data_IF_444874913126
#
_entry.id   IF_444874913126
#
_cell.length_a   1.000
_cell.length_b   1.000
_cell.length_c   1.000
_cell.angle_alpha   90.00
_cell.angle_beta   90.00
_cell.angle_gamma   90.00
#
_symmetry.space_group_name_H-M   'P 1'
#
loop_
_entity.id
_entity.type
_entity.pdbx_description
1 polymer ?
#
# COMPACT_ATOMS: atom_id res chain seq x y z
N UNK A 1 33.46 3.25 -11.49
CA UNK A 1 32.39 2.46 -12.59
C UNK A 1 31.77 3.73 -13.24
N UNK A 2 31.35 4.04 -14.16
CA UNK A 2 30.68 5.46 -14.81
C UNK A 2 28.95 4.72 -14.84
N UNK A 3 27.99 5.37 -13.73
CA UNK A 3 26.70 4.76 -13.79
C UNK A 3 25.85 6.14 -13.54
N UNK A 4 24.66 5.64 -13.57
CA UNK A 4 23.32 6.92 -13.60
C UNK A 4 22.73 6.84 -12.46
N UNK A 5 22.46 7.85 -11.39
CA UNK A 5 21.68 7.42 -10.17
C UNK A 5 20.77 8.60 -10.78
N UNK A 6 19.33 8.00 -10.42
CA UNK A 6 17.84 8.65 -9.80
C UNK A 6 17.78 8.32 -8.41
N UNK A 7 16.90 10.17 -8.40
CA UNK A 7 16.13 10.29 -6.83
C UNK A 7 15.19 11.17 -7.65
N UNK A 8 14.16 11.34 -6.48
CA UNK A 8 13.23 11.88 -6.93
C UNK A 8 13.34 13.54 -6.44
N UNK A 9 12.68 14.56 -6.71
CA UNK A 9 12.64 16.10 -6.33
C UNK A 9 11.35 16.14 -5.53
N UNK A 10 11.37 16.80 -4.71
CA UNK A 10 10.09 17.97 -3.85
C UNK A 10 9.48 18.43 -5.29
N UNK A 11 8.32 19.22 -5.72
CA UNK A 11 7.42 19.61 -6.67
C UNK A 11 7.89 21.33 -6.20
N UNK A 12 8.71 22.04 -5.46
CA UNK A 12 9.25 23.56 -5.07
C UNK A 12 10.45 23.34 -5.83
N UNK A 13 11.17 22.32 -5.90
CA UNK A 13 12.45 22.79 -6.45
C UNK A 13 12.89 23.26 -7.93
N UNK A 14 11.72 23.89 -8.44
CA UNK A 14 12.24 24.27 -10.13
C UNK A 14 13.03 24.79 -10.76
N UNK A 15 14.32 24.63 -11.18
CA UNK A 15 14.79 24.81 -12.34
C UNK A 15 14.68 24.01 -13.44
N UNK A 16 13.66 24.70 -14.76
CA UNK A 16 13.44 24.02 -16.20
C UNK A 16 13.43 22.66 -16.21
N UNK A 17 12.19 22.54 -17.15
CA UNK A 17 11.73 21.32 -17.86
C UNK A 17 12.90 20.20 -18.04
N UNK A 18 12.13 19.35 -17.51
CA UNK A 18 12.41 17.64 -18.46
C UNK A 18 11.55 16.80 -17.85
N UNK A 19 10.17 16.50 -18.89
CA UNK A 19 9.95 15.54 -18.50
C UNK A 19 8.81 15.30 -17.35
N UNK A 20 7.44 15.64 -17.46
CA UNK A 20 6.06 15.58 -16.76
C UNK A 20 5.90 14.25 -16.41
N UNK A 21 5.42 13.54 -15.50
CA UNK A 21 4.46 14.11 -14.07
C UNK A 21 4.55 12.59 -13.31
N UNK A 22 5.25 13.06 -12.54
CA UNK A 22 5.31 11.81 -11.03
C UNK A 22 3.95 13.34 -10.21
N UNK A 23 2.88 13.11 -10.09
CA UNK A 23 2.06 13.73 -9.10
C UNK A 23 2.30 14.22 -7.83
N UNK A 24 3.51 14.43 -7.23
CA UNK A 24 4.09 14.27 -6.06
C UNK A 24 5.69 14.69 -6.06
N UNK A 25 6.49 14.93 -7.47
CA UNK A 25 7.78 14.92 -7.64
C UNK A 25 8.18 14.95 -8.86
N UNK A 26 9.53 15.22 -8.82
CA UNK A 26 10.37 15.13 -10.12
C UNK A 26 11.33 14.23 -10.07
N UNK A 27 11.52 13.00 -11.18
CA UNK A 27 13.03 12.17 -11.72
C UNK A 27 14.50 13.02 -12.18
N UNK A 28 14.62 13.10 -11.19
CA UNK A 28 16.20 13.56 -11.20
C UNK A 28 17.51 12.60 -11.41
N UNK A 29 18.35 12.11 -12.71
CA UNK A 29 19.26 11.65 -13.45
C UNK A 29 20.58 12.28 -12.94
N UNK A 30 21.75 11.72 -12.53
CA UNK A 30 23.03 12.19 -12.36
C UNK A 30 23.89 11.37 -12.92
N UNK A 31 25.08 11.48 -13.93
CA UNK A 31 25.77 10.67 -13.98
C UNK A 31 27.47 10.99 -13.30
N UNK A 32 27.92 9.61 -12.67
CA UNK A 32 29.01 10.03 -11.60
C UNK A 32 29.88 8.71 -11.93
N UNK A 33 31.12 9.01 -11.32
CA UNK A 33 31.87 7.21 -11.45
C UNK A 33 31.84 7.26 -9.84
N UNK A 34 31.57 6.00 -9.74
CA UNK A 34 31.50 5.16 -8.27
C UNK A 34 31.97 4.20 -8.33
N UNK A 35 32.67 4.19 -6.88
CA UNK A 35 33.24 2.75 -6.85
C UNK A 35 32.49 1.45 -6.46
N UNK A 36 33.04 0.62 -6.42
CA UNK A 36 32.36 -0.82 -6.15
C UNK A 36 31.49 -1.29 -4.54
N UNK A 37 32.41 -0.26 -3.62
CA UNK A 37 31.54 -0.26 -2.26
C UNK A 37 30.59 0.58 -1.82
N UNK A 38 30.65 1.74 -3.03
CA UNK A 38 29.32 2.68 -3.32
C UNK A 38 28.19 2.30 -4.36
N UNK A 39 28.96 1.26 -4.81
CA UNK A 39 27.41 0.55 -5.77
C UNK A 39 26.70 -0.24 -4.95
N UNK A 40 27.19 -1.06 -4.48
CA UNK A 40 26.62 -2.25 -3.43
C UNK A 40 25.70 -1.73 -2.13
N UNK A 41 25.74 0.11 -2.08
CA UNK A 41 24.47 0.62 -1.38
C UNK A 41 23.73 0.40 -2.13
N UNK A 42 23.58 0.80 -3.09
CA UNK A 42 22.38 1.40 -4.78
C UNK A 42 21.39 0.29 -4.81
N UNK A 43 20.29 0.62 -4.70
CA UNK A 43 19.56 0.20 -5.71
C UNK A 43 19.22 -0.44 -7.34
N UNK A 44 19.65 -1.56 -7.62
CA UNK A 44 19.25 -1.69 -9.48
C UNK A 44 18.19 -1.20 -9.91
N UNK A 45 18.27 -0.60 -10.93
CA UNK A 45 17.18 0.01 -11.73
C UNK A 45 16.75 -1.55 -12.73
N UNK A 46 15.97 -1.95 -12.37
CA UNK A 46 14.96 -3.11 -13.07
C UNK A 46 15.15 -2.92 -14.46
N UNK A 47 15.15 -1.47 -15.09
CA UNK A 47 15.26 -2.19 -16.48
C UNK A 47 15.75 -0.84 -17.00
N UNK A 48 17.23 -0.46 -16.30
CA UNK A 48 18.38 0.24 -17.03
C UNK A 48 19.66 -0.42 -16.65
N UNK A 49 20.19 -0.93 -17.53
CA UNK A 49 21.85 -1.68 -16.98
C UNK A 49 22.48 0.05 -16.66
N UNK A 50 23.47 -0.16 -14.94
CA UNK A 50 24.50 0.65 -15.25
C UNK A 50 23.23 1.72 -14.37
N UNK A 51 21.89 1.36 -14.24
CA UNK A 51 21.33 2.72 -13.47
C UNK A 51 20.68 1.84 -12.04
N UNK A 52 20.86 2.98 -11.17
CA UNK A 52 20.58 2.81 -9.87
C UNK A 52 19.50 3.97 -9.72
N UNK A 53 18.90 3.80 -7.97
CA UNK A 53 17.74 4.06 -7.86
C UNK A 53 18.38 4.53 -5.89
N UNK A 54 17.83 5.71 -5.89
CA UNK A 54 18.31 6.33 -4.26
C UNK A 54 16.49 6.99 -4.18
N UNK A 55 16.43 6.16 -3.02
CA UNK A 55 15.09 6.86 -2.10
C UNK A 55 13.46 6.09 -2.90
N UNK A 56 13.63 4.97 -4.11
CA UNK A 56 12.59 4.52 -4.29
C UNK A 56 13.33 3.10 -5.04
N UNK A 57 12.34 2.01 -4.95
CA UNK A 57 12.62 0.83 -5.54
C UNK A 57 12.83 0.81 -7.02
N UNK A 58 11.29 0.50 -7.77
CA UNK A 58 11.27 0.89 -9.16
C UNK A 58 10.30 1.77 -9.57
N UNK A 59 10.28 2.19 -11.04
CA UNK A 59 9.04 2.87 -10.96
C UNK A 59 8.47 2.10 -12.31
N UNK A 60 7.64 1.67 -11.87
CA UNK A 60 6.64 1.06 -12.88
C UNK A 60 5.93 2.26 -13.65
N UNK A 61 6.40 2.27 -15.16
CA UNK A 61 5.61 3.18 -16.26
C UNK A 61 4.51 2.39 -16.36
N UNK A 62 3.39 3.07 -16.19
CA UNK A 62 1.72 3.22 -16.86
C UNK A 62 2.07 4.41 -17.85
N UNK A 63 1.75 3.93 -19.19
CA UNK A 63 0.75 5.30 -20.09
C UNK A 63 -0.50 4.68 -19.21
N UNK A 64 -0.65 6.11 -18.71
CA UNK A 64 -2.55 5.81 -18.84
C UNK A 64 -3.58 6.16 -19.78
N UNK A 65 -3.88 6.31 -20.30
CA UNK A 65 -4.97 6.15 -21.64
C UNK A 65 -4.69 7.45 -22.26
N UNK A 66 -4.52 8.61 -21.43
CA UNK A 66 -4.66 9.72 -22.36
C UNK A 66 -2.89 10.03 -22.60
N UNK A 67 -1.99 8.81 -22.61
CA UNK A 67 -0.31 8.99 -23.14
C UNK A 67 0.41 9.42 -21.76
N UNK A 68 -0.07 9.75 -20.65
CA UNK A 68 0.74 10.23 -19.54
C UNK A 68 1.65 9.08 -18.94
N UNK A 69 2.77 9.28 -18.55
CA UNK A 69 3.37 8.55 -17.90
C UNK A 69 3.36 8.37 -16.42
N UNK A 70 2.79 7.47 -15.46
CA UNK A 70 2.89 7.01 -14.50
C UNK A 70 3.60 6.46 -13.71
N UNK A 71 4.92 7.36 -12.61
CA UNK A 71 5.54 6.54 -11.57
C UNK A 71 4.81 5.64 -10.45
N UNK A 72 4.84 4.38 -10.27
CA UNK A 72 5.07 3.75 -9.03
C UNK A 72 5.90 3.31 -8.38
N UNK A 73 6.67 4.38 -7.42
CA UNK A 73 7.36 3.28 -6.61
C UNK A 73 7.29 2.85 -5.65
N UNK A 74 8.36 1.28 -5.57
CA UNK A 74 8.08 0.17 -4.71
C UNK A 74 8.88 0.81 -3.40
N UNK A 75 8.57 0.89 -2.06
CA UNK A 75 9.13 1.51 -1.37
C UNK A 75 10.38 1.34 -0.60
N UNK A 76 11.11 2.17 0.30
CA UNK A 76 12.39 1.98 0.77
C UNK A 76 12.50 1.83 1.96
N UNK A 77 11.18 1.48 3.10
CA UNK A 77 11.32 1.93 4.51
C UNK A 77 10.26 0.76 5.09
N UNK A 78 10.86 0.62 6.12
CA UNK A 78 9.96 -0.99 6.50
C UNK A 78 9.43 -0.48 7.85
N UNK A 79 8.02 -0.87 8.16
CA UNK A 79 7.16 -0.89 9.26
C UNK A 79 7.02 -2.12 9.52
N UNK A 80 6.85 -2.89 8.82
CA UNK A 80 6.08 -4.39 9.21
C UNK A 80 6.75 -5.35 9.44
N UNK A 81 6.58 -6.68 9.54
CA UNK A 81 7.65 -7.46 8.82
C UNK A 81 6.31 -8.55 8.09
N UNK A 82 6.58 -9.15 7.19
CA UNK A 82 6.40 -10.30 5.69
C UNK A 82 6.94 -11.83 6.14
N UNK A 83 5.62 -12.57 6.87
CA UNK A 83 5.96 -13.63 7.40
C UNK A 83 6.06 -14.84 5.92
N UNK A 84 5.59 -14.03 5.00
CA UNK A 84 6.21 -15.16 3.46
C UNK A 84 7.25 -14.95 3.24
N UNK A 85 7.77 -13.69 3.08
CA UNK A 85 8.86 -13.44 2.15
C UNK A 85 10.01 -13.30 3.37
N UNK A 86 9.58 -13.49 4.34
CA UNK A 86 10.99 -13.23 5.60
C UNK A 86 11.46 -12.09 6.25
N UNK A 87 11.55 -11.26 5.23
CA UNK A 87 11.39 -10.12 5.55
C UNK A 87 10.49 -8.76 6.17
N UNK A 88 11.37 -7.22 6.60
CA UNK A 88 10.82 -6.50 7.14
C UNK A 88 10.01 -6.14 5.68
N UNK A 89 8.86 -5.19 5.75
CA UNK A 89 8.31 -5.04 4.57
C UNK A 89 7.96 -3.30 4.91
N UNK A 90 7.83 -2.01 4.25
CA UNK A 90 7.08 -0.97 4.95
C UNK A 90 6.11 -0.58 3.92
N UNK A 91 5.31 0.23 3.99
CA UNK A 91 4.64 1.18 3.24
C UNK A 91 5.33 1.84 2.57
N UNK A 92 4.40 2.62 1.52
CA UNK A 92 5.00 3.29 0.47
C UNK A 92 5.75 4.22 0.42
N UNK A 93 7.06 4.45 1.55
CA UNK A 93 7.63 5.95 1.29
C UNK A 93 8.69 6.00 0.25
N UNK A 94 7.85 6.92 -0.57
CA UNK A 94 9.31 7.46 -1.45
C UNK A 94 9.90 8.55 -1.42
N UNK A 95 11.05 8.80 -1.06
CA UNK A 95 11.71 9.99 -0.83
C UNK A 95 11.76 11.02 -1.45
N UNK A 96 11.27 11.98 -1.48
CA UNK A 96 11.32 13.35 -2.22
C UNK A 96 12.74 14.03 -1.48
N UNK A 97 13.18 14.82 -2.23
CA UNK A 97 14.33 15.96 -1.92
C UNK A 97 13.82 17.13 -2.19
N UNK A 98 14.51 18.38 -1.51
CA UNK A 98 13.78 19.40 -1.70
C UNK A 98 14.36 20.33 -2.82
N UNK A 99 15.27 19.88 -2.89
CA UNK A 99 16.37 20.62 -3.61
C UNK A 99 17.19 19.76 -4.84
N UNK A 100 18.10 19.74 -5.72
CA UNK A 100 19.15 18.96 -6.24
C UNK A 100 20.16 18.71 -5.49
N UNK A 101 20.48 17.31 -5.37
CA UNK A 101 21.40 16.73 -4.68
C UNK A 101 22.79 16.41 -4.83
N UNK A 102 23.85 16.64 -4.61
CA UNK A 102 25.04 16.28 -4.80
C UNK A 102 25.05 14.39 -5.01
N UNK A 103 26.08 13.75 -5.22
CA UNK A 103 26.04 12.27 -5.17
C UNK A 103 26.44 12.03 -3.78
N UNK A 104 27.40 12.59 -3.44
CA UNK A 104 27.82 12.11 -1.78
C UNK A 104 26.70 12.19 -0.82
N UNK A 105 25.80 13.08 -0.88
CA UNK A 105 24.42 13.83 -0.21
C UNK A 105 23.85 12.47 -0.34
N UNK A 106 23.66 12.05 -1.67
CA UNK A 106 22.34 11.24 -1.76
C UNK A 106 23.35 9.97 -1.01
N UNK A 107 24.62 9.23 -0.97
CA UNK A 107 25.30 8.26 -0.47
C UNK A 107 24.81 8.21 0.83
N UNK A 108 24.87 9.86 1.46
CA UNK A 108 25.08 9.53 2.91
C UNK A 108 24.07 9.14 3.56
N UNK A 109 22.89 9.90 2.61
CA UNK A 109 21.07 9.86 2.87
C UNK A 109 21.07 8.09 2.95
N UNK A 110 21.32 7.30 2.13
CA UNK A 110 20.99 5.79 1.35
C UNK A 110 22.05 5.43 3.04
N UNK A 111 23.23 5.77 3.02
CA UNK A 111 23.43 4.90 4.45
C UNK A 111 22.95 4.88 5.78
N UNK A 112 22.90 6.26 5.75
CA UNK A 112 22.10 6.37 6.69
C UNK A 112 20.60 5.78 6.72
N UNK A 113 19.95 5.86 5.97
CA UNK A 113 18.62 5.02 5.60
C UNK A 113 18.90 3.68 6.51
N UNK A 114 19.69 2.74 5.72
CA UNK A 114 20.56 1.47 5.78
C UNK A 114 20.44 1.33 7.29
N UNK A 115 21.31 2.20 7.79
CA UNK A 115 21.84 1.79 9.45
C UNK A 115 20.43 1.65 10.10
N UNK A 116 19.51 3.02 9.79
CA UNK A 116 18.15 3.01 10.86
C UNK A 116 17.54 2.37 10.41
N UNK A 117 17.35 1.25 9.40
CA UNK A 117 16.68 -0.31 8.98
C UNK A 117 17.29 -1.40 9.70
N UNK A 118 18.78 -1.50 9.88
CA UNK A 118 19.65 -2.63 10.65
C UNK A 118 19.08 -2.40 12.37
N UNK A 119 18.97 -0.86 12.45
CA UNK A 119 18.62 -0.78 13.64
C UNK A 119 17.16 -1.25 14.23
N UNK A 120 16.50 -0.39 13.45
CA UNK A 120 14.73 -0.56 13.54
C UNK A 120 14.30 -2.39 13.33
N UNK A 121 15.01 -3.27 12.88
CA UNK A 121 14.64 -3.84 12.41
C UNK A 121 14.62 -5.11 13.57
N UNK A 122 15.26 -5.12 14.65
CA UNK A 122 14.77 -6.03 15.87
C UNK A 122 13.64 -5.88 16.38
N UNK A 123 13.30 -3.98 16.50
CA UNK A 123 11.95 -3.67 16.93
C UNK A 123 10.54 -3.91 16.06
N UNK A 124 10.84 -3.82 15.19
CA UNK A 124 9.79 -4.39 13.98
C UNK A 124 9.74 -5.87 14.21
N UNK A 125 10.70 -7.16 14.43
CA UNK A 125 10.45 -8.05 14.46
C UNK A 125 9.67 -8.42 15.72
N UNK A 126 10.30 -7.78 17.02
CA UNK A 126 9.94 -7.84 18.34
C UNK A 126 8.30 -7.32 18.60
N UNK A 127 7.56 -6.70 17.62
CA UNK A 127 6.57 -5.87 17.40
C UNK A 127 5.55 -7.07 16.69
N UNK A 128 6.16 -7.37 15.67
CA UNK A 128 5.33 -8.33 15.01
C UNK A 128 4.95 -9.36 15.82
N UNK A 129 5.86 -9.89 16.40
CA UNK A 129 5.81 -11.38 17.14
C UNK A 129 4.84 -11.25 18.68
N UNK A 130 4.89 -9.85 19.14
CA UNK A 130 3.89 -9.49 20.12
C UNK A 130 2.60 -9.66 19.24
N UNK A 131 2.31 -8.64 18.33
CA UNK A 131 0.98 -8.39 17.36
C UNK A 131 0.76 -10.00 17.27
N UNK A 132 1.60 -10.88 16.68
CA UNK A 132 1.66 -12.46 16.29
C UNK A 132 0.84 -13.18 17.34
N UNK A 133 1.58 -13.04 18.87
CA UNK A 133 0.49 -13.57 19.97
C UNK A 133 -0.74 -13.39 19.82
N UNK A 134 -0.65 -12.02 19.88
CA UNK A 134 -2.12 -11.92 20.60
C UNK A 134 -3.34 -12.40 19.41
N UNK A 135 -2.57 -11.94 18.09
CA UNK A 135 -3.37 -12.47 16.91
C UNK A 135 -4.38 -14.03 17.29
N UNK A 136 -3.12 -14.77 17.44
CA UNK A 136 -3.36 -15.87 17.31
C UNK A 136 -4.25 -16.62 18.61
N UNK A 137 -3.92 -15.73 19.54
CA UNK A 137 -4.95 -16.03 21.06
C UNK A 137 -6.07 -15.37 20.70
N UNK A 138 -6.32 -14.58 20.17
CA UNK A 138 -7.48 -13.93 19.59
C UNK A 138 -8.71 -14.90 18.47
N UNK A 139 -8.03 -15.35 17.50
CA UNK A 139 -8.64 -16.40 16.44
C UNK A 139 -8.47 -17.95 17.63
N UNK A 140 -7.92 -18.32 18.06
CA UNK A 140 -8.24 -19.96 18.81
C UNK A 140 -9.29 -19.37 19.47
N UNK A 141 -9.93 -18.13 19.95
CA UNK A 141 -10.57 -17.92 21.33
C UNK A 141 -11.96 -17.75 20.05
N UNK A 142 -12.07 -17.43 19.11
CA UNK A 142 -12.72 -17.29 18.14
C UNK A 142 -13.38 -18.38 17.75
N UNK A 143 -12.20 -19.10 16.66
CA UNK A 143 -12.48 -20.19 15.91
C UNK A 143 -13.29 -21.40 16.81
N UNK A 144 -12.66 -21.64 18.10
CA UNK A 144 -13.16 -22.79 19.07
C UNK A 144 -14.78 -22.53 18.80
N UNK A 145 -15.16 -21.54 18.90
CA UNK A 145 -16.78 -20.79 19.36
C UNK A 145 -17.61 -20.91 18.08
N UNK A 146 -16.61 -20.09 17.14
CA UNK A 146 -17.68 -19.91 15.62
C UNK A 146 -17.07 -20.86 14.47
N UNK A 147 -15.64 -20.99 14.52
CA UNK A 147 -14.85 -21.88 12.87
C UNK A 147 -15.80 -22.91 12.65
N UNK A 148 -15.40 -22.92 11.52
CA UNK A 148 -15.86 -24.22 10.98
C UNK A 148 -14.70 -25.28 10.96
N UNK A 149 -15.47 -26.80 10.87
CA UNK A 149 -14.04 -27.83 11.25
C UNK A 149 -13.17 -27.64 10.45
N UNK A 150 -13.28 -27.26 9.30
CA UNK A 150 -11.75 -27.14 7.75
C UNK A 150 -11.04 -26.03 8.87
N UNK A 151 -11.42 -24.72 9.62
CA UNK A 151 -10.55 -24.00 9.73
C UNK A 151 -9.89 -24.63 11.46
N UNK A 152 -10.90 -25.67 12.02
CA UNK A 152 -10.39 -25.88 13.43
C UNK A 152 -9.30 -27.00 13.09
N UNK A 153 -9.59 -27.26 12.25
CA UNK A 153 -8.55 -28.61 11.31
C UNK A 153 -6.99 -27.88 11.14
N UNK A 154 -7.03 -27.01 10.65
CA UNK A 154 -5.88 -26.16 10.74
C UNK A 154 -4.81 -25.55 11.50
N UNK A 155 -3.57 -25.71 11.14
CA UNK A 155 -2.61 -25.08 11.77
C UNK A 155 -2.92 -24.09 12.29
N UNK A 156 -3.16 -23.02 13.32
CA UNK A 156 -3.72 -21.47 13.36
C UNK A 156 -2.26 -20.72 13.85
N UNK A 157 -1.18 -21.57 13.43
CA UNK A 157 0.31 -20.91 12.80
C UNK A 157 0.18 -20.78 11.72
N UNK A 158 -0.56 -21.57 10.50
CA UNK A 158 -0.38 -20.96 9.46
C UNK A 158 -0.35 -20.00 8.33
N UNK A 159 -0.39 -18.87 7.92
CA UNK A 159 -0.80 -18.08 6.92
C UNK A 159 -2.66 -18.56 6.04
N UNK A 160 -2.55 -19.52 5.90
CA UNK A 160 -3.81 -20.19 5.57
C UNK A 160 -5.09 -20.34 6.99
N UNK A 161 -4.20 -20.38 7.86
CA UNK A 161 -5.56 -20.30 8.65
C UNK A 161 -6.07 -18.86 9.18
N UNK A 162 -5.22 -18.38 9.36
CA UNK A 162 -5.14 -16.62 8.89
C UNK A 162 -6.49 -16.09 8.19
N UNK A 163 -6.03 -16.44 6.94
CA UNK A 163 -7.07 -16.00 5.30
C UNK A 163 -8.41 -16.97 5.86
N UNK A 164 -8.09 -18.21 6.62
CA UNK A 164 -9.55 -18.54 6.64
C UNK A 164 -10.76 -17.72 7.70
N UNK A 165 -9.44 -18.13 8.57
CA UNK A 165 -9.97 -17.14 9.76
C UNK A 165 -10.63 -15.78 9.43
N UNK A 166 -9.90 -15.08 9.03
CA UNK A 166 -10.59 -13.28 8.49
C UNK A 166 -11.70 -13.51 7.50
N UNK A 167 -11.68 -14.78 6.39
CA UNK A 167 -12.83 -14.93 5.44
C UNK A 167 -14.35 -15.17 6.27
N UNK A 168 -14.22 -16.55 7.07
CA UNK A 168 -14.94 -17.22 7.97
C UNK A 168 -15.94 -15.87 9.04
N UNK A 169 -15.23 -15.28 9.24
CA UNK A 169 -15.58 -14.26 10.09
C UNK A 169 -16.52 -12.94 9.92
N UNK A 170 -15.59 -12.59 8.75
CA UNK A 170 -16.53 -11.23 7.80
C UNK A 170 -17.71 -12.03 7.30
N UNK A 171 -17.54 -13.50 7.19
CA UNK A 171 -18.86 -13.60 6.25
C UNK A 171 -19.99 -13.99 7.43
N UNK A 172 -19.37 -14.55 9.28
CA UNK A 172 -20.91 -14.46 9.76
C UNK A 172 -21.07 -12.93 10.29
N UNK A 173 -20.17 -11.86 10.61
CA UNK A 173 -20.39 -10.52 11.43
C UNK A 173 -20.82 -9.67 10.14
N UNK A 174 -20.58 -9.38 8.82
CA UNK A 174 -20.80 -8.73 7.96
C UNK A 174 -21.06 -9.65 6.81
N UNK A 175 -22.28 -10.30 6.72
CA UNK A 175 -22.71 -10.75 5.41
C UNK A 175 -22.61 -10.31 4.26
N UNK A 176 -22.12 -10.28 2.87
CA UNK A 176 -22.15 -9.56 1.90
C UNK A 176 -20.97 -8.72 1.85
N UNK A 177 -20.00 -8.73 2.60
CA UNK A 177 -18.86 -7.93 2.90
C UNK A 177 -18.03 -9.03 2.30
N UNK A 178 -16.71 -8.05 1.40
CA UNK A 178 -15.80 -8.43 1.02
C UNK A 178 -14.34 -7.99 1.44
N UNK A 179 -13.27 -9.06 1.47
CA UNK A 179 -11.87 -8.60 1.84
C UNK A 179 -10.98 -7.60 0.76
N UNK A 180 -10.88 -6.49 0.75
CA UNK A 180 -9.99 -5.75 -0.49
C UNK A 180 -8.67 -6.12 0.14
N UNK A 181 -7.48 -6.55 -0.64
CA UNK A 181 -6.50 -6.89 -0.22
C UNK A 181 -5.26 -5.13 -0.24
N UNK A 182 -5.30 -5.17 0.86
CA UNK A 182 -4.49 -3.58 0.91
C UNK A 182 -3.38 -3.08 -0.71
N UNK A 183 -3.26 -4.66 -1.38
CA UNK A 183 -2.45 -4.14 -2.12
C UNK A 183 -2.99 -3.82 -3.67
N UNK A 184 -4.57 -4.44 -3.54
CA UNK A 184 -5.62 -4.11 -4.23
C UNK A 184 -6.26 -2.63 -4.46
N UNK A 185 -5.36 -1.54 -3.97
CA UNK A 185 -6.05 -0.37 -3.55
C UNK A 185 -5.69 0.51 -5.30
N UNK A 186 -5.92 -0.15 -6.02
CA UNK A 186 -5.51 0.17 -7.45
C UNK A 186 -6.73 0.71 -7.51
N UNK A 187 -7.97 0.62 -7.13
CA UNK A 187 -9.37 1.15 -7.51
C UNK A 187 -9.35 2.95 -7.37
N UNK A 188 -9.31 3.93 -8.13
CA UNK A 188 -9.06 4.86 -8.60
C UNK A 188 -10.10 6.09 -8.05
N UNK A 189 -9.59 6.11 -6.44
CA UNK A 189 -11.06 6.92 -5.78
C UNK A 189 -11.40 8.15 -6.29
N UNK A 190 -12.56 8.02 -7.10
CA UNK A 190 -13.02 9.21 -7.56
C UNK A 190 -13.48 10.33 -6.38
N UNK A 191 -12.30 11.81 -6.67
CA UNK A 191 -12.53 12.83 -5.62
C UNK A 191 -13.89 13.49 -6.32
N UNK A 192 -14.95 13.30 -7.02
CA UNK A 192 -16.61 14.41 -8.06
C UNK A 192 -17.24 14.44 -6.30
N UNK A 193 -17.63 15.10 -6.44
CA UNK A 193 -18.67 15.53 -5.76
C UNK A 193 -19.77 14.54 -5.31
N UNK A 194 -20.43 14.46 -4.07
CA UNK A 194 -20.87 13.51 -3.72
C UNK A 194 -22.34 13.71 -4.20
N UNK A 195 -22.93 13.34 -5.59
CA UNK A 195 -24.14 14.08 -6.21
C UNK A 195 -24.83 13.01 -6.44
N UNK A 196 -24.98 11.86 -6.50
CA UNK A 196 -25.89 10.75 -6.78
C UNK A 196 -25.83 9.35 -6.13
N UNK A 197 -26.18 9.42 -4.99
CA UNK A 197 -25.75 8.18 -4.65
C UNK A 197 -27.36 7.33 -4.21
N UNK A 198 -28.33 6.09 -5.47
CA UNK A 198 -29.11 5.91 -5.32
C UNK A 198 -29.81 5.04 -3.55
N UNK A 199 -30.65 5.76 -3.39
CA UNK A 199 -31.33 5.27 -1.95
C UNK A 199 -30.23 5.93 -1.27
N UNK A 200 -29.90 6.97 -0.78
CA UNK A 200 -28.97 7.71 0.10
C UNK A 200 -29.58 7.47 1.58
N UNK A 201 -30.74 7.75 1.88
CA UNK A 201 -31.51 7.59 3.21
C UNK A 201 -31.65 6.55 3.79
N UNK A 202 -31.36 5.42 2.63
CA UNK A 202 -30.91 3.90 3.20
C UNK A 202 -29.77 3.57 3.23
N UNK A 203 -28.93 4.03 2.58
CA UNK A 203 -27.64 3.56 2.72
C UNK A 203 -26.98 4.33 3.91
N UNK A 204 -27.49 5.48 4.20
CA UNK A 204 -26.72 6.27 5.48
C UNK A 204 -27.46 5.14 6.83
N UNK A 205 -28.54 5.09 6.62
CA UNK A 205 -29.48 4.19 7.68
C UNK A 205 -28.56 2.92 8.04
N UNK A 206 -28.11 1.93 7.08
CA UNK A 206 -27.53 0.70 7.12
C UNK A 206 -25.81 1.74 7.52
N UNK A 207 -24.74 2.67 7.09
CA UNK A 207 -23.94 2.64 7.48
C UNK A 207 -23.71 3.59 9.25
N UNK A 208 -25.04 3.89 10.08
CA UNK A 208 -25.04 4.28 11.46
C UNK A 208 -25.15 2.79 11.79
N UNK A 209 -25.82 1.60 11.35
CA UNK A 209 -25.77 0.42 11.93
C UNK A 209 -24.47 0.08 12.09
N UNK A 210 -23.45 -0.16 11.23
CA UNK A 210 -22.39 -0.43 11.35
C UNK A 210 -21.50 0.50 12.36
N UNK A 211 -21.76 2.20 12.10
CA UNK A 211 -21.29 2.61 13.40
C UNK A 211 -21.35 2.34 14.74
N UNK A 212 -22.87 2.22 15.12
CA UNK A 212 -23.21 2.14 16.25
C UNK A 212 -22.69 0.06 16.95
N UNK A 213 -22.30 -0.20 16.02
CA UNK A 213 -21.75 -2.28 16.37
C UNK A 213 -20.14 -1.34 16.76
N UNK A 214 -19.85 -0.74 16.27
CA UNK A 214 -18.11 -0.05 16.87
C UNK A 214 -17.33 0.34 15.59
N UNK A 215 -17.96 -0.14 13.90
CA UNK A 215 -17.18 -0.09 12.76
C UNK A 215 -17.17 1.11 12.15
N UNK A 216 -15.92 1.50 11.51
CA UNK A 216 -15.70 2.54 10.96
C UNK A 216 -15.70 2.55 9.60
N UNK A 217 -17.42 2.62 9.09
CA UNK A 217 -18.03 2.76 7.96
C UNK A 217 -18.14 4.11 7.33
N UNK A 218 -17.62 4.24 6.26
CA UNK A 218 -18.02 5.39 5.02
C UNK A 218 -18.29 4.72 3.58
N UNK A 219 -18.86 5.58 2.85
CA UNK A 219 -19.33 5.59 1.47
C UNK A 219 -18.15 6.03 0.44
N UNK A 220 -17.73 5.24 -0.89
CA UNK A 220 -16.89 5.62 -1.75
C UNK A 220 -17.62 5.62 -2.87
N UNK A 221 -17.64 6.62 -3.90
CA UNK A 221 -16.93 5.90 -5.43
C UNK A 221 -15.87 5.55 -5.63
N UNK A 222 -16.10 4.28 -6.44
CA UNK A 222 -14.76 4.16 -6.77
C UNK A 222 -14.99 3.24 -8.37
N UNK A 223 -13.70 3.70 -9.31
CA UNK A 223 -13.54 2.81 -10.33
C UNK A 223 -13.10 1.57 -10.69
N UNK A 224 -13.69 0.67 -10.95
CA UNK A 224 -13.23 -0.35 -10.95
C UNK A 224 -12.45 -1.23 -12.49
N UNK A 225 -11.32 -0.93 -12.02
CA UNK A 225 -10.44 -0.93 -12.92
C UNK A 225 -10.69 -2.22 -14.31
N UNK A 226 -11.40 -3.69 -13.45
CA UNK A 226 -11.51 -4.58 -14.56
C UNK A 226 -13.07 -4.35 -15.22
N UNK A 227 -13.71 -3.52 -14.92
CA UNK A 227 -15.45 -3.37 -16.00
C UNK A 227 -15.15 -2.26 -16.25
N UNK A 228 -14.29 -1.14 -16.15
CA UNK A 228 -14.18 0.45 -16.53
C UNK A 228 -15.21 0.79 -15.79
N UNK A 229 -15.83 0.58 -14.43
CA UNK A 229 -17.19 1.24 -14.17
C UNK A 229 -17.45 2.17 -12.74
N UNK A 230 -17.73 3.03 -13.36
CA UNK A 230 -17.91 3.50 -11.24
C UNK A 230 -19.01 2.63 -10.61
N UNK A 231 -18.35 2.55 -9.80
CA UNK A 231 -19.48 1.91 -8.47
C UNK A 231 -19.53 2.44 -7.31
N UNK A 232 -20.78 2.63 -6.33
CA UNK A 232 -20.73 2.66 -4.96
C UNK A 232 -20.66 1.78 -3.92
N UNK A 233 -19.87 1.93 -3.09
CA UNK A 233 -19.73 1.08 -2.30
C UNK A 233 -19.73 1.56 -0.37
N UNK A 234 -19.65 0.69 0.44
CA UNK A 234 -19.86 1.07 1.32
C UNK A 234 -18.10 0.30 2.04
N UNK A 235 -17.39 0.97 2.83
CA UNK A 235 -15.84 0.70 2.79
C UNK A 235 -16.23 0.68 4.67
N UNK A 236 -15.51 -0.66 5.12
CA UNK A 236 -15.13 -0.76 6.40
C UNK A 236 -13.43 -0.45 6.53
N UNK A 237 -13.26 0.23 7.34
CA UNK A 237 -11.36 0.54 7.36
C UNK A 237 -11.37 -0.27 8.82
N UNK A 238 -9.97 -0.53 8.73
CA UNK A 238 -9.08 -1.35 10.20
C UNK A 238 -9.87 -2.29 10.68
N UNK A 239 -10.94 -3.26 10.20
CA UNK A 239 -11.06 -4.53 10.31
C UNK A 239 -10.31 -5.28 11.27
N UNK A 240 -10.47 -5.93 12.07
CA UNK A 240 -9.83 -6.44 13.27
C UNK A 240 -8.35 -5.83 12.89
N UNK A 241 -8.32 -4.47 12.57
CA UNK A 241 -6.78 -3.64 12.99
C UNK A 241 -5.96 -3.28 11.63
N UNK A 242 -6.38 -4.43 10.32
CA UNK A 242 -5.63 -4.65 9.12
C UNK A 242 -6.23 -4.66 7.91
N UNK A 243 -7.26 -5.29 7.81
CA UNK A 243 -8.15 -5.65 6.90
C UNK A 243 -9.26 -4.23 6.43
N UNK A 244 -9.58 -3.85 5.21
CA UNK A 244 -10.80 -3.10 4.43
C UNK A 244 -11.46 -3.94 3.64
N UNK A 245 -12.87 -4.04 4.17
CA UNK A 245 -13.94 -4.39 3.76
C UNK A 245 -14.53 -3.80 2.85
N UNK A 246 -15.35 -4.48 1.92
CA UNK A 246 -16.33 -3.53 0.53
C UNK A 246 -17.43 -4.13 0.74
N UNK A 247 -18.50 -3.71 0.42
CA UNK A 247 -19.75 -4.59 -0.01
C UNK A 247 -20.24 -3.41 -0.74
N UNK A 248 -20.45 -3.91 -1.96
CA UNK A 248 -21.12 -3.27 -3.60
C UNK A 248 -22.35 -2.67 -3.16
N UNK A 249 -22.69 -1.56 -4.03
CA UNK A 249 -23.81 -1.10 -3.60
C UNK A 249 -25.17 -0.89 -5.08
N UNK A 250 -24.31 -0.54 -6.19
CA UNK A 250 -24.80 -0.88 -7.49
C UNK A 250 -23.72 0.13 -8.58
N UNK A 251 -24.02 0.34 -9.84
CA UNK A 251 -23.40 0.70 -10.81
C UNK A 251 -23.59 2.57 -10.68
N UNK A 252 -22.68 3.49 -10.23
CA UNK A 252 -22.81 4.77 -10.66
C UNK A 252 -23.10 5.23 -11.91
N UNK A 253 -24.33 5.83 -12.56
CA UNK A 253 -24.37 6.60 -13.37
C UNK A 253 -23.67 8.25 -13.54
N UNK A 254 -23.54 8.43 -14.35
CA UNK A 254 -22.84 9.60 -14.38
C UNK A 254 -23.81 10.32 -15.12
N UNK A 255 -24.70 11.62 -15.01
CA UNK A 255 -25.77 12.02 -15.18
C UNK A 255 -24.32 13.42 -16.12
N UNK A 256 -25.37 13.39 -16.96
CA UNK A 256 -24.30 14.72 -18.45
C UNK A 256 -24.90 15.90 -18.26
#
# INVERSE_FOLDING_TARGET
RLIRINYLLAEGGREVELYSIVRKGMLQSIQVEADQDEIVLLEECKYDEDSYNIGFYCIKEFMNPEGDFEVTGIPTEYYNYDEECRCCTGNLVIKFFSRPMAFEELLEWERNRQIKLKRDKEKILQSYFSQKIEWNKEMVNWVKEYGSNSLKNLSITTSQADILYVYERVQRELPGFEIIPNEWLEYKVVNAEISNIPNAKTIEAEIQKYRKQGYNATIKNLIDDTEDKMISAILIKNYLERYTLMKRIGEFVKLN
#
